data_IF_559398689386
#
_entry.id   IF_559398689386
#
_cell.length_a   1.000
_cell.length_b   1.000
_cell.length_c   1.000
_cell.angle_alpha   90.00
_cell.angle_beta   90.00
_cell.angle_gamma   90.00
#
_symmetry.space_group_name_H-M   'P 1'
#
loop_
_entity.id
_entity.type
_entity.pdbx_description
1 polymer ?
#
# COMPACT_ATOMS: atom_id res chain seq x y z
N UNK A 1 -0.93 62.05 32.72
CA UNK A 1 -0.82 60.50 32.43
C UNK A 1 -1.04 60.23 31.27
N UNK A 2 -0.25 60.13 30.32
CA UNK A 2 -0.10 58.78 29.09
C UNK A 2 -1.29 58.53 28.94
N UNK A 3 -1.62 58.06 27.38
CA UNK A 3 -0.95 58.16 26.14
C UNK A 3 -1.97 58.33 24.54
N UNK A 4 -2.07 59.00 24.10
CA UNK A 4 -2.52 58.39 22.76
C UNK A 4 -2.17 56.92 22.11
N UNK A 5 -3.13 56.60 21.67
CA UNK A 5 -3.78 55.63 20.93
C UNK A 5 -4.30 56.06 19.25
N UNK A 6 -3.87 56.46 18.30
CA UNK A 6 -4.43 56.14 16.79
C UNK A 6 -3.35 56.86 15.98
N UNK A 7 -2.53 55.68 15.78
CA UNK A 7 -1.38 55.80 14.43
C UNK A 7 -2.15 54.58 13.52
N UNK A 8 -2.76 54.90 13.03
CA UNK A 8 -3.22 53.89 12.00
C UNK A 8 -2.25 54.54 10.70
N UNK A 9 -1.01 53.44 10.85
CA UNK A 9 -0.27 53.32 9.50
C UNK A 9 -0.90 53.09 8.19
N UNK A 10 -1.00 54.52 7.55
CA UNK A 10 -1.59 54.73 5.76
C UNK A 10 -0.93 53.77 5.52
N UNK A 11 -0.50 52.45 5.30
CA UNK A 11 0.27 51.50 4.35
C UNK A 11 -0.29 52.18 2.92
N UNK A 12 0.75 52.33 2.03
CA UNK A 12 0.57 52.91 0.39
C UNK A 12 0.02 51.87 0.04
N UNK A 13 -1.03 52.21 -1.41
CA UNK A 13 -0.92 50.63 -1.98
C UNK A 13 0.04 50.29 -2.67
N UNK A 14 1.03 50.62 -3.26
CA UNK A 14 2.04 50.01 -4.02
C UNK A 14 2.91 49.21 -2.54
N UNK A 15 2.97 49.44 -1.16
CA UNK A 15 3.40 48.71 -0.68
C UNK A 15 2.28 47.30 0.14
N UNK A 16 0.90 47.57 -0.18
CA UNK A 16 0.22 46.40 -0.62
C UNK A 16 -0.11 45.86 -1.34
N UNK A 17 0.54 46.11 -2.45
CA UNK A 17 1.11 44.92 -3.57
C UNK A 17 2.17 44.83 -3.61
N UNK A 18 2.99 44.99 -3.22
CA UNK A 18 4.26 44.07 -2.68
C UNK A 18 4.19 43.02 -1.97
N UNK A 19 3.44 43.54 -0.63
CA UNK A 19 2.93 41.98 0.41
C UNK A 19 1.96 40.65 -0.64
N UNK A 20 1.18 41.75 -1.25
CA UNK A 20 0.33 40.66 -2.09
C UNK A 20 1.14 40.03 -3.05
N UNK A 21 2.18 40.56 -4.24
CA UNK A 21 3.40 39.56 -5.28
C UNK A 21 3.97 38.78 -4.24
N UNK A 22 4.65 39.26 -3.15
CA UNK A 22 5.65 38.27 -1.71
C UNK A 22 4.66 36.92 -1.55
N UNK A 23 3.27 36.92 -1.30
CA UNK A 23 2.70 36.00 -0.88
C UNK A 23 2.00 35.27 -2.13
N UNK A 24 2.09 35.50 -3.42
CA UNK A 24 1.73 35.05 -4.71
C UNK A 24 2.52 34.28 -4.89
N UNK A 25 4.23 34.91 -4.61
CA UNK A 25 5.69 34.56 -4.98
C UNK A 25 5.53 32.91 -3.99
N UNK A 26 5.54 33.42 -2.50
CA UNK A 26 5.45 32.09 -1.41
C UNK A 26 4.54 31.41 -2.04
N UNK A 27 3.27 31.53 -2.96
CA UNK A 27 2.40 30.53 -3.49
C UNK A 27 3.19 29.51 -4.14
N UNK A 28 4.11 29.67 -4.90
CA UNK A 28 4.84 29.13 -5.52
C UNK A 28 5.94 28.31 -5.47
N UNK A 29 5.77 27.54 -4.36
CA UNK A 29 6.22 26.39 -4.13
C UNK A 29 6.06 25.44 -3.20
N UNK A 30 4.66 24.37 -2.91
CA UNK A 30 4.50 23.10 -2.67
C UNK A 30 4.05 22.68 -4.20
N UNK A 31 5.30 22.36 -5.24
CA UNK A 31 4.67 21.18 -5.81
C UNK A 31 5.35 19.87 -5.29
N UNK A 32 4.78 19.17 -4.42
CA UNK A 32 4.85 17.88 -3.75
C UNK A 32 6.16 17.21 -4.48
N UNK A 33 7.28 17.60 -4.72
CA UNK A 33 8.21 16.96 -5.56
C UNK A 33 8.47 15.89 -3.83
N UNK A 34 7.73 15.09 -3.94
CA UNK A 34 7.75 13.88 -2.39
C UNK A 34 9.12 13.58 -3.36
N UNK A 35 9.88 13.63 -2.48
CA UNK A 35 11.20 13.04 -2.77
C UNK A 35 11.21 11.39 -3.44
N UNK A 36 11.74 11.02 -4.15
CA UNK A 36 11.89 9.17 -3.87
C UNK A 36 12.75 9.29 -2.54
N UNK A 37 12.44 7.82 -2.23
CA UNK A 37 13.64 7.95 -1.29
C UNK A 37 14.86 7.86 -1.53
N UNK A 38 15.34 8.61 -1.18
CA UNK A 38 17.01 8.74 -1.59
C UNK A 38 17.79 7.36 -2.19
N UNK A 39 18.67 6.89 -2.76
CA UNK A 39 18.88 5.87 -3.52
C UNK A 39 20.06 5.89 -2.66
N UNK A 40 19.55 5.70 -0.86
CA UNK A 40 21.39 5.91 -0.12
C UNK A 40 21.62 4.01 -0.08
N UNK A 41 22.83 4.11 0.04
CA UNK A 41 23.48 3.17 -0.33
C UNK A 41 23.60 1.72 0.00
N UNK A 42 22.80 1.97 0.89
CA UNK A 42 22.21 0.57 1.09
C UNK A 42 20.55 0.16 0.53
N UNK A 43 20.37 -0.91 -0.94
CA UNK A 43 19.38 -1.62 -1.20
C UNK A 43 18.45 -2.15 -0.60
N UNK A 44 18.82 -2.78 0.64
CA UNK A 44 18.08 -3.22 1.67
C UNK A 44 17.46 -2.10 2.48
N UNK A 45 18.05 -1.13 2.65
CA UNK A 45 16.98 -0.19 3.39
C UNK A 45 16.23 0.50 2.59
N UNK A 46 16.29 1.12 1.35
CA UNK A 46 15.25 1.32 0.43
C UNK A 46 14.40 0.59 0.51
N UNK A 47 14.34 -0.90 -0.16
CA UNK A 47 12.92 -2.35 0.07
C UNK A 47 12.57 -2.38 1.65
N UNK A 48 13.26 -2.31 2.59
CA UNK A 48 12.57 -2.41 3.77
C UNK A 48 11.64 -0.93 4.55
N UNK A 49 12.45 0.09 3.84
CA UNK A 49 11.63 1.54 4.12
C UNK A 49 10.00 1.73 2.73
N UNK A 50 10.21 0.89 2.12
CA UNK A 50 9.24 0.87 0.47
C UNK A 50 8.14 -0.30 1.76
N UNK A 51 8.59 -1.44 2.15
CA UNK A 51 7.93 -2.60 2.69
C UNK A 51 6.80 -1.93 3.68
N UNK A 52 7.39 -1.29 4.92
CA UNK A 52 6.98 -0.15 6.03
C UNK A 52 5.74 0.39 5.70
N UNK A 53 6.44 1.38 4.67
CA UNK A 53 5.09 2.28 4.06
C UNK A 53 4.20 1.91 3.49
N UNK A 54 4.06 0.80 2.82
CA UNK A 54 3.29 -0.17 2.25
C UNK A 54 1.97 -0.78 3.24
N UNK A 55 2.43 -0.88 4.57
CA UNK A 55 1.79 -1.36 5.71
C UNK A 55 1.24 -0.14 6.41
N UNK A 56 1.99 1.20 6.29
CA UNK A 56 1.90 1.84 7.52
C UNK A 56 0.51 2.15 7.91
N UNK A 57 -0.46 2.49 7.34
CA UNK A 57 -2.16 2.90 7.66
C UNK A 57 -2.99 1.18 7.60
N UNK A 58 -2.60 0.31 6.97
CA UNK A 58 -3.05 -0.65 6.87
C UNK A 58 -3.72 -1.40 7.98
N UNK A 59 -2.20 -1.32 8.98
CA UNK A 59 -2.83 -1.87 10.54
C UNK A 59 -2.79 -0.87 11.52
N UNK A 60 -3.67 0.14 11.40
CA UNK A 60 -3.71 0.67 12.34
C UNK A 60 -5.13 0.75 13.46
N UNK A 61 -4.65 0.11 14.68
CA UNK A 61 -5.61 0.16 15.30
C UNK A 61 -7.24 0.33 15.88
N UNK A 62 -7.06 1.89 15.37
CA UNK A 62 -8.31 2.19 15.20
C UNK A 62 -9.39 2.15 14.19
N UNK A 63 -8.82 1.47 13.15
CA UNK A 63 -9.52 0.85 11.65
C UNK A 63 -9.43 -0.67 11.43
N UNK A 64 -8.67 -1.45 12.34
CA UNK A 64 -8.77 -2.81 12.34
C UNK A 64 -10.05 -2.98 12.20
N UNK A 65 -10.88 -3.95 11.79
CA UNK A 65 -11.83 -5.02 12.45
C UNK A 65 -11.44 -5.82 13.30
N UNK A 66 -12.26 -5.39 14.72
CA UNK A 66 -11.86 -6.74 15.23
C UNK A 66 -12.64 -8.19 15.58
N UNK A 67 -13.22 -7.94 14.16
CA UNK A 67 -13.98 -9.59 13.71
C UNK A 67 -12.74 -10.36 13.85
N UNK A 68 -11.62 -10.49 13.87
CA UNK A 68 -10.85 -11.85 13.75
C UNK A 68 -10.02 -12.39 15.21
N UNK A 69 -10.18 -10.92 15.73
CA UNK A 69 -9.83 -10.80 17.02
C UNK A 69 -10.91 -11.56 18.08
N UNK A 70 -11.90 -11.06 17.78
CA UNK A 70 -13.17 -11.98 18.57
C UNK A 70 -12.95 -13.06 18.09
N UNK A 71 -13.07 -13.71 16.96
CA UNK A 71 -12.89 -14.99 16.75
C UNK A 71 -11.56 -15.64 17.39
N UNK A 72 -10.84 -15.04 17.81
CA UNK A 72 -9.47 -15.74 18.38
C UNK A 72 -9.97 -16.10 19.77
N UNK A 73 -10.50 -14.49 20.50
CA UNK A 73 -11.08 -14.95 21.80
C UNK A 73 -11.99 -15.74 21.86
N UNK A 74 -12.87 -15.99 21.21
CA UNK A 74 -14.12 -16.83 21.30
C UNK A 74 -13.66 -18.68 21.42
N UNK A 75 -12.95 -18.94 20.68
CA UNK A 75 -11.99 -19.84 20.58
C UNK A 75 -11.39 -20.44 21.86
N UNK A 76 -10.11 -18.98 22.07
CA UNK A 76 -9.63 -19.34 23.60
C UNK A 76 -10.51 -19.65 24.88
N UNK A 77 -11.50 -18.91 24.67
CA UNK A 77 -12.79 -19.07 26.12
C UNK A 77 -13.14 -20.48 25.93
N UNK A 78 -13.21 -21.07 24.72
CA UNK A 78 -13.84 -22.09 24.67
C UNK A 78 -12.51 -23.34 24.57
N UNK A 79 -11.59 -22.86 24.51
CA UNK A 79 -10.56 -24.12 24.80
C UNK A 79 -9.59 -24.85 23.24
N UNK A 80 -10.45 -24.12 22.38
CA UNK A 80 -10.48 -24.67 21.28
C UNK A 80 -9.11 -24.02 20.57
N UNK A 81 -8.18 -25.42 20.04
CA UNK A 81 -7.17 -24.40 19.62
C UNK A 81 -6.95 -24.49 17.99
N UNK A 82 -6.43 -23.73 17.63
CA UNK A 82 -6.12 -23.24 16.18
C UNK A 82 -6.47 -24.44 15.12
N UNK A 83 -5.42 -25.21 15.18
CA UNK A 83 -5.66 -26.99 14.35
C UNK A 83 -6.70 -27.50 14.51
N UNK A 84 -7.11 -27.75 15.96
CA UNK A 84 -8.46 -28.07 15.89
C UNK A 84 -9.92 -27.19 15.30
N UNK A 85 -9.70 -26.03 15.09
CA UNK A 85 -10.75 -24.93 14.74
C UNK A 85 -10.40 -24.98 13.26
N UNK A 86 -9.57 -25.56 12.34
CA UNK A 86 -9.15 -25.07 10.69
C UNK A 86 -9.13 -26.61 10.26
N UNK A 87 -9.18 -27.45 10.99
CA UNK A 87 -8.70 -28.83 10.25
C UNK A 87 -10.22 -30.09 11.23
N UNK A 88 -11.11 -29.53 11.86
CA UNK A 88 -12.19 -30.30 12.15
C UNK A 88 -12.96 -30.24 11.75
N UNK A 89 -12.95 -28.51 12.42
CA UNK A 89 -14.38 -27.64 12.01
C UNK A 89 -15.35 -27.43 10.52
N UNK A 90 -16.47 -28.29 10.81
CA UNK A 90 -17.18 -27.81 9.30
C UNK A 90 -17.35 -26.47 8.67
N UNK A 91 -17.71 -26.11 7.63
CA UNK A 91 -17.53 -24.74 7.10
C UNK A 91 -18.91 -24.09 7.67
N UNK A 92 -19.92 -25.27 8.19
CA UNK A 92 -21.22 -24.73 8.43
C UNK A 92 -20.57 -24.14 9.82
N UNK A 93 -19.58 -24.76 11.13
CA UNK A 93 -19.43 -24.29 11.83
C UNK A 93 -18.38 -23.15 12.16
N UNK A 94 -17.70 -22.76 11.18
CA UNK A 94 -16.74 -21.55 10.85
C UNK A 94 -17.69 -20.55 10.73
N UNK A 95 -18.93 -21.22 9.82
CA UNK A 95 -19.68 -20.32 9.27
C UNK A 95 -20.44 -19.38 10.50
N UNK A 96 -21.18 -20.30 11.50
CA UNK A 96 -21.93 -20.14 12.64
C UNK A 96 -20.59 -19.08 13.40
N UNK A 97 -19.44 -19.67 13.87
CA UNK A 97 -18.72 -18.86 14.45
C UNK A 97 -18.37 -17.66 13.51
N UNK A 98 -17.90 -17.42 12.59
CA UNK A 98 -18.18 -16.02 11.60
C UNK A 98 -19.49 -15.13 12.34
N UNK A 99 -21.00 -15.93 12.01
CA UNK A 99 -21.89 -15.00 12.12
C UNK A 99 -21.81 -14.27 13.57
N UNK A 100 -21.49 -15.19 14.38
CA UNK A 100 -21.31 -14.56 16.16
C UNK A 100 -20.49 -13.81 16.57
N UNK A 101 -18.90 -13.79 15.92
CA UNK A 101 -18.07 -12.75 15.65
C UNK A 101 -18.59 -11.42 15.23
N UNK A 102 -19.13 -11.65 14.40
CA UNK A 102 -19.71 -10.39 12.97
C UNK A 102 -20.67 -9.57 14.42
N UNK A 103 -22.10 -10.28 14.75
CA UNK A 103 -22.67 -9.75 15.66
C UNK A 103 -21.95 -9.10 16.78
N UNK A 104 -20.62 -9.54 17.54
CA UNK A 104 -19.99 -8.38 18.04
C UNK A 104 -19.34 -7.40 17.64
N UNK A 105 -18.31 -7.90 16.49
CA UNK A 105 -17.86 -6.85 16.62
C UNK A 105 -18.63 -5.58 15.62
N UNK A 106 -20.54 -5.89 14.87
CA UNK A 106 -20.60 -4.69 14.53
C UNK A 106 -21.31 -3.74 15.90
N UNK A 107 -20.93 -3.99 17.28
CA UNK A 107 -21.39 -3.27 18.21
C UNK A 107 -19.84 -2.25 18.62
N UNK A 108 -19.06 -2.65 18.06
CA UNK A 108 -17.65 -1.57 18.12
C UNK A 108 -17.51 -1.26 16.95
N UNK A 109 -18.12 -0.67 15.93
CA UNK A 109 -18.10 -0.17 14.91
C UNK A 109 -17.07 0.55 14.76
N UNK A 110 -16.45 0.93 13.18
CA UNK A 110 -15.09 1.28 13.35
C UNK A 110 -15.43 2.98 12.46
N UNK A 111 -14.73 4.11 12.83
CA UNK A 111 -14.54 5.25 12.53
C UNK A 111 -14.83 5.29 11.09
N UNK A 112 -15.73 5.40 10.22
CA UNK A 112 -15.74 5.04 8.62
C UNK A 112 -14.96 6.43 8.08
N UNK A 113 -14.87 7.69 8.87
CA UNK A 113 -14.38 8.66 8.77
C UNK A 113 -12.72 8.80 8.48
N UNK A 114 -12.64 8.04 9.62
CA UNK A 114 -10.69 8.06 9.73
C UNK A 114 -10.81 7.21 8.96
N UNK A 115 -11.10 5.62 8.49
CA UNK A 115 -10.72 4.59 7.52
C UNK A 115 -10.78 5.03 6.13
N UNK A 116 -11.92 5.79 5.70
CA UNK A 116 -11.64 6.89 4.50
C UNK A 116 -10.16 8.00 4.83
N UNK A 117 -9.88 8.45 5.43
CA UNK A 117 -8.86 9.43 5.94
C UNK A 117 -7.77 8.85 5.32
N UNK A 118 -7.46 7.77 6.00
CA UNK A 118 -6.12 6.93 6.26
C UNK A 118 -5.91 6.04 4.81
N UNK A 119 -7.43 5.65 4.17
CA UNK A 119 -7.01 4.77 3.18
C UNK A 119 -7.12 5.68 1.86
N UNK A 120 -7.33 7.05 1.84
CA UNK A 120 -6.69 7.95 1.03
C UNK A 120 -4.97 8.53 1.47
N UNK A 121 -4.61 8.45 2.55
CA UNK A 121 -3.43 8.51 2.62
C UNK A 121 -2.32 7.28 2.20
N UNK A 122 -2.83 5.72 2.80
CA UNK A 122 -2.53 4.70 1.67
C UNK A 122 -2.29 5.27 0.36
N UNK A 123 -3.31 5.23 -0.19
CA UNK A 123 -3.28 5.81 -1.57
C UNK A 123 -2.10 6.25 -2.04
N UNK A 124 -2.59 7.56 -1.56
CA UNK A 124 -0.84 8.17 -2.32
C UNK A 124 0.33 7.06 -1.85
N UNK A 125 0.56 6.45 -0.46
CA UNK A 125 1.74 6.02 -0.06
C UNK A 125 2.54 4.46 -1.61
N UNK A 126 1.01 4.09 -1.89
CA UNK A 126 0.96 3.06 -2.85
C UNK A 126 1.73 3.61 -4.23
N UNK A 127 0.86 4.65 -4.54
CA UNK A 127 1.79 5.58 -5.85
C UNK A 127 2.93 5.70 -5.61
N UNK A 128 3.20 6.20 -4.84
CA UNK A 128 4.72 6.32 -4.80
C UNK A 128 5.76 5.10 -4.77
N UNK A 129 5.19 4.26 -3.76
CA UNK A 129 5.73 2.83 -3.62
C UNK A 129 6.18 2.02 -4.80
N UNK A 130 4.87 2.33 -5.53
CA UNK A 130 4.67 1.63 -6.86
C UNK A 130 5.44 2.56 -7.92
N UNK A 131 5.82 3.19 -8.01
CA UNK A 131 6.36 4.13 -8.85
C UNK A 131 7.88 3.64 -8.08
N UNK A 132 8.61 4.43 -6.92
CA UNK A 132 9.88 3.67 -6.71
C UNK A 132 10.58 2.44 -7.31
N UNK A 133 9.51 1.62 -6.53
CA UNK A 133 9.94 -0.32 -7.42
C UNK A 133 10.38 -0.20 -8.51
N UNK A 134 9.10 0.65 -9.66
CA UNK A 134 9.40 0.04 -10.71
C UNK A 134 10.63 1.02 -11.37
N UNK A 135 11.07 1.54 -10.43
CA UNK A 135 12.28 2.64 -10.99
C UNK A 135 13.52 1.56 -10.57
N UNK A 136 13.27 1.18 -9.24
CA UNK A 136 14.37 0.32 -9.00
C UNK A 136 14.34 -0.61 -9.83
N UNK A 137 13.68 -1.25 -10.32
CA UNK A 137 13.88 -2.94 -10.75
C UNK A 137 14.10 -2.72 -12.12
N UNK A 138 13.93 -1.17 -13.11
CA UNK A 138 14.15 -0.72 -14.08
C UNK A 138 15.65 -0.80 -14.71
N UNK A 139 16.18 -0.34 -12.96
CA UNK A 139 17.60 -0.19 -13.51
C UNK A 139 18.49 -1.27 -12.59
N UNK A 140 18.21 -1.85 -11.75
CA UNK A 140 18.85 -2.81 -10.63
C UNK A 140 18.18 -4.23 -10.98
N UNK A 141 17.07 -4.65 -11.67
CA UNK A 141 16.51 -5.77 -11.72
C UNK A 141 15.90 -5.78 -10.31
N UNK A 142 14.42 -6.99 -10.24
CA UNK A 142 13.91 -7.17 -9.47
C UNK A 142 14.35 -7.39 -8.15
N UNK A 143 14.30 -6.54 -6.78
CA UNK A 143 14.71 -6.89 -5.94
C UNK A 143 14.94 -8.28 -5.10
N UNK A 144 15.75 -9.04 -5.03
CA UNK A 144 16.16 -10.30 -4.71
C UNK A 144 17.15 -10.45 -3.16
N UNK A 145 16.88 -11.62 -2.66
CA UNK A 145 18.27 -11.14 -1.62
C UNK A 145 20.04 -11.78 -2.01
N UNK A 146 19.97 -11.89 -3.15
CA UNK A 146 21.06 -11.87 -4.06
C UNK A 146 21.44 -10.78 -4.93
N UNK A 147 20.89 -10.27 -4.94
CA UNK A 147 21.20 -8.74 -5.22
C UNK A 147 21.13 -7.51 -4.67
N UNK A 148 20.15 -7.47 -3.51
CA UNK A 148 19.75 -6.40 -2.09
C UNK A 148 20.39 -6.91 -0.70
N UNK A 149 20.81 -7.93 -0.81
CA UNK A 149 20.93 -8.25 0.62
C UNK A 149 19.73 -8.23 1.61
N UNK A 150 18.53 -8.26 1.31
CA UNK A 150 17.21 -8.24 1.54
C UNK A 150 17.00 -9.58 1.29
N UNK A 151 16.41 -10.22 2.91
CA UNK A 151 15.66 -10.79 3.54
C UNK A 151 14.07 -10.57 3.09
N UNK A 152 13.61 -9.36 3.06
CA UNK A 152 12.26 -9.05 2.88
C UNK A 152 12.28 -9.03 1.33
N UNK A 153 10.66 -9.81 1.03
CA UNK A 153 10.27 -9.40 -0.45
C UNK A 153 9.50 -8.14 -0.62
N UNK A 154 9.56 -6.92 -1.69
CA UNK A 154 8.76 -6.35 -1.52
C UNK A 154 7.41 -6.63 -2.44
N UNK A 155 7.09 -7.82 -2.61
CA UNK A 155 5.77 -8.47 -3.56
C UNK A 155 4.54 -7.51 -3.41
N UNK A 156 4.45 -7.28 -2.19
CA UNK A 156 2.85 -7.07 -1.77
C UNK A 156 2.66 -5.31 -2.29
N UNK A 157 3.52 -4.64 -2.66
CA UNK A 157 3.45 -3.66 -3.45
C UNK A 157 2.79 -3.66 -5.16
N UNK A 158 3.27 -4.78 -5.42
CA UNK A 158 2.95 -4.56 -6.75
C UNK A 158 1.34 -5.36 -6.27
N UNK A 159 0.87 -5.94 -5.82
CA UNK A 159 -0.31 -6.83 -5.13
C UNK A 159 -1.43 -5.40 -4.54
N UNK A 160 -0.49 -3.95 -4.60
CA UNK A 160 -1.53 -2.73 -3.84
C UNK A 160 -1.53 -1.67 -4.80
N UNK A 161 -0.66 -1.78 -6.48
CA UNK A 161 0.08 -1.57 -7.25
C UNK A 161 -1.66 -0.60 -7.59
N UNK A 162 -1.73 0.56 -7.77
CA UNK A 162 -2.85 1.50 -8.62
C UNK A 162 -2.72 1.29 -9.90
N UNK A 163 -3.68 1.05 -10.66
CA UNK A 163 -4.50 1.28 -12.17
C UNK A 163 -3.31 1.45 -13.29
N UNK A 164 -2.96 2.81 -12.98
CA UNK A 164 -2.26 3.66 -14.08
C UNK A 164 -1.04 3.12 -13.96
N UNK A 165 -0.70 2.30 -13.18
CA UNK A 165 0.66 1.97 -13.71
C UNK A 165 0.53 0.00 -14.02
N UNK A 166 -0.55 -0.40 -14.32
CA UNK A 166 -0.97 -2.09 -15.11
C UNK A 166 0.03 -1.80 -15.67
N UNK A 167 -0.05 -1.46 -17.35
CA UNK A 167 0.34 -1.08 -18.33
C UNK A 167 1.91 -1.59 -18.01
N UNK A 168 2.60 -0.85 -17.56
CA UNK A 168 3.98 -0.84 -17.02
C UNK A 168 4.64 -2.11 -16.22
N UNK A 169 3.85 -2.48 -15.21
CA UNK A 169 3.99 -3.57 -14.58
C UNK A 169 3.89 -5.07 -15.02
N UNK A 170 3.11 -4.78 -16.27
CA UNK A 170 3.19 -6.09 -16.97
C UNK A 170 4.17 -6.31 -17.73
N UNK A 171 4.15 -5.55 -18.30
CA UNK A 171 5.98 -5.19 -18.82
C UNK A 171 7.14 -6.12 -18.29
N UNK A 172 7.24 -4.91 -16.98
CA UNK A 172 8.49 -5.55 -16.20
C UNK A 172 8.33 -7.09 -15.91
N UNK A 173 7.22 -7.62 -15.03
CA UNK A 173 6.88 -8.96 -14.28
C UNK A 173 7.39 -9.29 -16.19
N UNK A 174 6.56 -9.60 -16.95
CA UNK A 174 7.17 -10.43 -17.57
C UNK A 174 8.65 -10.30 -18.26
N UNK A 175 9.30 -9.16 -18.21
CA UNK A 175 10.98 -9.04 -18.28
C UNK A 175 11.73 -9.67 -17.23
N UNK A 176 11.30 -9.65 -15.52
CA UNK A 176 11.76 -9.90 -14.94
C UNK A 176 11.70 -11.14 -14.55
N UNK A 177 10.61 -12.68 -15.21
CA UNK A 177 10.29 -13.49 -14.96
C UNK A 177 11.77 -14.20 -16.20
N UNK A 178 11.40 -13.60 -17.37
CA UNK A 178 12.07 -14.31 -18.38
C UNK A 178 13.91 -13.84 -18.26
N UNK A 179 14.17 -12.81 -17.18
CA UNK A 179 15.88 -12.89 -16.38
C UNK A 179 15.89 -13.61 -15.27
N UNK A 180 14.76 -14.67 -14.73
CA UNK A 180 15.19 -15.93 -13.70
C UNK A 180 14.76 -14.78 -12.33
N UNK A 181 14.41 -13.43 -11.90
CA UNK A 181 14.52 -13.17 -10.96
C UNK A 181 13.33 -13.20 -10.09
N UNK A 182 12.38 -13.33 -10.74
CA UNK A 182 11.51 -14.14 -10.23
C UNK A 182 10.12 -15.01 -11.05
N UNK A 183 9.97 -16.06 -9.88
CA UNK A 183 9.17 -17.10 -10.45
C UNK A 183 7.68 -17.35 -10.64
N UNK A 184 7.35 -18.27 -11.22
CA UNK A 184 5.70 -19.04 -11.96
C UNK A 184 4.97 -18.23 -10.77
N UNK A 185 4.95 -18.81 -9.53
CA UNK A 185 4.02 -18.35 -9.05
C UNK A 185 4.30 -16.23 -8.44
N UNK A 186 4.81 -15.78 -8.41
CA UNK A 186 4.89 -14.51 -8.28
C UNK A 186 4.25 -14.03 -9.29
N UNK A 187 5.28 -14.06 -10.67
CA UNK A 187 4.35 -13.67 -11.86
C UNK A 187 2.83 -14.15 -12.06
N UNK A 188 2.60 -15.23 -11.80
CA UNK A 188 0.94 -15.25 -11.83
C UNK A 188 0.53 -14.38 -10.85
N UNK A 189 0.70 -14.59 -9.59
CA UNK A 189 -0.03 -13.41 -8.69
C UNK A 189 -0.25 -12.20 -9.03
N UNK A 190 1.23 -11.32 -9.35
CA UNK A 190 1.02 -10.20 -9.78
C UNK A 190 0.41 -9.86 -11.21
N UNK A 191 0.75 -10.85 -12.55
CA UNK A 191 -0.54 -10.71 -13.69
C UNK A 191 -1.85 -11.23 -13.42
N UNK A 192 -2.27 -11.73 -12.35
CA UNK A 192 -3.94 -11.59 -12.28
C UNK A 192 -4.07 -10.31 -11.08
N UNK A 193 -3.30 -9.66 -10.95
CA UNK A 193 -3.96 -8.56 -9.95
C UNK A 193 -3.73 -7.47 -10.94
N UNK A 194 -2.88 -7.07 -11.83
CA UNK A 194 -2.41 -6.22 -13.09
C UNK A 194 -3.43 -5.79 -14.55
N UNK A 195 -4.16 -7.42 -13.99
CA UNK A 195 -5.40 -7.94 -14.88
C UNK A 195 -6.30 -7.59 -14.78
N UNK A 196 -6.91 -6.71 -13.09
CA UNK A 196 -7.85 -6.62 -12.44
C UNK A 196 -8.66 -7.83 -12.12
N UNK A 197 -7.64 -8.97 -11.51
CA UNK A 197 -8.30 -10.29 -11.38
C UNK A 197 -9.37 -11.07 -11.64
N UNK A 198 -9.62 -11.05 -13.47
CA UNK A 198 -10.67 -11.55 -14.16
C UNK A 198 -10.66 -12.65 -14.34
N UNK A 199 -9.44 -13.18 -14.13
CA UNK A 199 -9.53 -14.37 -14.32
C UNK A 199 -8.63 -15.29 -12.91
N UNK A 200 -9.05 -16.19 -12.46
CA UNK A 200 -8.25 -17.18 -11.01
C UNK A 200 -7.47 -18.19 -11.41
N UNK A 201 -7.67 -18.90 -12.67
CA UNK A 201 -6.48 -20.12 -12.88
C UNK A 201 -5.38 -19.31 -13.57
N UNK A 202 -4.51 -19.46 -12.38
CA UNK A 202 -2.78 -19.03 -12.67
C UNK A 202 -2.28 -19.77 -14.16
N UNK A 203 -2.65 -20.83 -14.29
CA UNK A 203 -2.16 -21.67 -15.19
C UNK A 203 -1.97 -20.47 -17.04
N UNK A 204 -3.30 -20.18 -17.16
CA UNK A 204 -4.28 -19.57 -18.18
C UNK A 204 -3.66 -18.64 -18.55
N UNK A 205 -3.38 -17.37 -16.71
CA UNK A 205 -3.04 -16.09 -16.92
C UNK A 205 -1.61 -15.99 -17.35
N UNK A 206 -0.72 -16.89 -17.02
CA UNK A 206 1.13 -17.76 -17.63
C UNK A 206 1.02 -17.86 -18.84
N UNK A 207 0.07 -18.36 -19.55
CA UNK A 207 -0.30 -19.16 -21.06
C UNK A 207 -0.46 -17.60 -21.92
N UNK A 208 -1.53 -17.26 -21.63
CA UNK A 208 -1.84 -16.23 -22.35
C UNK A 208 -0.98 -14.74 -22.44
N UNK A 209 -0.05 -14.78 -21.27
CA UNK A 209 1.34 -13.87 -21.17
C UNK A 209 2.38 -14.50 -21.90
N UNK A 210 2.48 -15.46 -22.42
CA UNK A 210 3.64 -16.00 -23.01
C UNK A 210 4.79 -16.17 -21.87
N UNK A 211 4.08 -16.29 -20.58
CA UNK A 211 5.32 -16.88 -19.51
C UNK A 211 5.35 -18.20 -19.43
N UNK A 212 4.73 -19.37 -19.92
CA UNK A 212 4.91 -20.76 -19.97
C UNK A 212 4.45 -20.89 -21.32
N UNK A 213 4.42 -22.08 -22.31
CA UNK A 213 4.32 -22.55 -23.15
C UNK A 213 3.09 -23.54 -23.47
N UNK A 214 1.72 -23.22 -24.05
CA UNK A 214 0.66 -23.87 -24.07
C UNK A 214 1.33 -25.25 -24.08
N UNK A 215 0.50 -26.06 -23.23
CA UNK A 215 0.49 -27.66 -23.56
C UNK A 215 -0.25 -28.17 -24.41
N UNK A 216 0.30 -28.67 -25.51
CA UNK A 216 -0.62 -28.93 -26.54
C UNK A 216 -0.86 -30.30 -26.55
#
# INVERSE_FOLDING_TARGET
>A
MKSNVQSLLKISPSILLVFILAFCYSCKKTKNNLELPSQQSNPCNFINQLIEDDQKYRGDERIIDPFFAIIDSMKKAEGISRDKYVNEYSREDRLAYGKRARAIANKHPIDSLLADSLMKLQTEIDHKNTKALITYTKKNGYPTNENTNCDKSPDLIFLHSPEKYWKELKQLIKSEFKKGSINKTQAGLWLRHVEGRKNNDIHEILEKNEIIQVSG
#
